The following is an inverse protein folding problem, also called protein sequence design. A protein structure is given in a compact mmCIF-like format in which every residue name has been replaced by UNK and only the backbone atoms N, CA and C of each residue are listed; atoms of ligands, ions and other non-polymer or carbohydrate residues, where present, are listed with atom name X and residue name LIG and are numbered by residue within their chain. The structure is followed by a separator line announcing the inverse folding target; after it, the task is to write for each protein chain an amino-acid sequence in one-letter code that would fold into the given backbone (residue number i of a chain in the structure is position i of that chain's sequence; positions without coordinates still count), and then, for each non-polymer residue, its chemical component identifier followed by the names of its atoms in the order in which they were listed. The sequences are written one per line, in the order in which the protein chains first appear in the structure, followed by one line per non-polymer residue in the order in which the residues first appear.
data_IF_554690485180
#
_entry.id   IF_554690485180
#
_cell.length_a   1.000
_cell.length_b   1.000
_cell.length_c   1.000
_cell.angle_alpha   90.00
_cell.angle_beta   90.00
_cell.angle_gamma   90.00
#
_symmetry.space_group_name_H-M   'P 1'
#
loop_
_entity.id
_entity.type
_entity.pdbx_description
1 polymer ?
#
# COMPACT_ATOMS: atom_id res chain seq x y z
N UNK A 1 -25.60 17.50 9.54
CA UNK A 1 -24.19 16.84 8.84
C UNK A 1 -23.82 16.22 7.16
N UNK A 2 -23.45 16.51 6.60
CA UNK A 2 -23.49 16.15 4.91
C UNK A 2 -22.91 13.95 4.70
N UNK A 3 -23.57 13.17 4.98
CA UNK A 3 -23.02 11.75 4.84
C UNK A 3 -22.91 11.45 2.96
N UNK A 4 -21.98 11.01 3.66
CA UNK A 4 -20.94 10.89 2.20
C UNK A 4 -20.65 9.56 2.10
N UNK A 5 -21.29 8.45 0.85
CA UNK A 5 -21.87 7.01 1.00
C UNK A 5 -20.04 6.77 0.65
N UNK A 6 -19.57 5.14 1.27
CA UNK A 6 -17.97 4.57 1.32
C UNK A 6 -18.19 3.98 -0.27
N UNK A 7 -18.30 4.29 -1.20
CA UNK A 7 -17.87 3.95 -2.73
C UNK A 7 -16.50 2.71 -3.20
N UNK A 8 -15.84 2.93 -2.56
CA UNK A 8 -14.75 2.41 -2.95
C UNK A 8 -15.20 0.84 -2.58
N UNK A 9 -14.30 -0.39 -3.79
CA UNK A 9 -14.63 -1.64 -3.50
C UNK A 9 -14.16 -2.22 -2.34
N UNK A 10 -14.85 -3.23 -1.78
CA UNK A 10 -14.47 -3.78 -0.71
C UNK A 10 -12.89 -3.97 -0.24
N UNK A 11 -12.54 -4.96 -1.32
CA UNK A 11 -11.23 -5.33 -0.52
C UNK A 11 -9.84 -4.11 -0.81
N UNK A 12 -10.42 -3.34 -1.07
CA UNK A 12 -9.62 -1.73 -1.17
C UNK A 12 -9.79 -0.93 0.01
N UNK A 13 -10.98 -0.99 0.87
CA UNK A 13 -11.98 -0.32 2.06
C UNK A 13 -11.47 -1.14 3.05
N UNK A 14 -10.86 -2.83 2.83
CA UNK A 14 -10.27 -3.66 3.91
C UNK A 14 -9.13 -3.16 3.82
N UNK A 15 -7.92 -2.94 2.56
CA UNK A 15 -6.64 -3.08 3.19
C UNK A 15 -6.44 -1.43 3.41
N UNK A 16 -7.14 -0.42 3.11
CA UNK A 16 -7.10 0.97 3.58
C UNK A 16 -7.09 1.10 4.86
N UNK A 17 -8.25 0.43 6.03
CA UNK A 17 -8.13 0.07 7.49
C UNK A 17 -7.03 -0.69 7.56
N UNK A 18 -6.51 -1.82 6.94
CA UNK A 18 -5.41 -2.59 7.34
C UNK A 18 -4.20 -1.57 7.51
N UNK A 19 -3.93 -0.94 6.67
CA UNK A 19 -2.65 -0.25 6.50
C UNK A 19 -3.00 0.91 7.28
N UNK A 20 -3.79 1.83 7.66
CA UNK A 20 -4.30 2.72 8.76
C UNK A 20 -3.98 1.95 10.40
N UNK A 21 -4.81 0.61 10.45
CA UNK A 21 -4.09 0.44 11.76
C UNK A 21 -2.74 -0.45 11.79
N UNK A 22 -2.08 -0.48 10.82
CA UNK A 22 -0.68 -1.24 10.85
C UNK A 22 -0.17 0.04 11.40
N UNK A 23 0.00 1.23 10.66
CA UNK A 23 0.72 2.30 10.84
C UNK A 23 0.36 2.88 12.08
N UNK A 24 -0.72 2.77 12.88
CA UNK A 24 -0.55 3.15 13.95
C UNK A 24 0.17 2.15 15.22
N UNK A 25 -0.21 1.03 15.35
CA UNK A 25 0.33 0.04 15.39
C UNK A 25 2.28 0.42 15.43
N UNK A 26 2.42 0.58 14.24
CA UNK A 26 4.16 1.43 14.02
C UNK A 26 3.76 2.68 15.16
N UNK A 27 3.46 3.15 14.84
CA UNK A 27 3.69 4.95 15.22
C UNK A 27 3.84 5.27 16.79
N UNK A 28 2.57 3.83 17.17
CA UNK A 28 2.42 3.90 18.96
C UNK A 28 3.72 2.94 19.34
N UNK A 29 4.35 2.09 18.55
CA UNK A 29 5.20 1.13 19.02
C UNK A 29 5.80 1.86 19.53
N UNK A 30 6.58 1.53 21.01
CA UNK A 30 7.87 2.00 22.07
C UNK A 30 9.09 0.71 21.10
N UNK A 31 10.33 1.49 21.20
CA UNK A 31 11.63 0.85 21.24
C UNK A 31 11.56 -0.50 22.49
N UNK A 32 12.52 -1.71 22.14
CA UNK A 32 12.63 -2.32 22.89
C UNK A 32 14.15 -2.96 22.46
N UNK A 33 14.60 -3.88 23.55
CA UNK A 33 16.25 -4.36 23.50
C UNK A 33 16.11 -5.29 22.17
N UNK A 34 14.45 -6.22 22.03
CA UNK A 34 14.85 -6.92 20.60
C UNK A 34 14.53 -6.33 19.63
N UNK A 35 13.92 -4.85 19.55
CA UNK A 35 13.79 -4.35 18.40
C UNK A 35 14.02 -2.57 18.35
N UNK A 36 15.16 -2.51 18.24
CA UNK A 36 15.30 -0.96 19.02
C UNK A 36 15.31 0.08 18.06
N UNK A 37 14.90 -0.44 16.49
CA UNK A 37 14.41 0.91 15.48
C UNK A 37 13.45 1.28 15.78
N UNK A 38 13.27 2.52 16.06
CA UNK A 38 12.36 3.61 15.90
C UNK A 38 11.63 3.64 14.93
N UNK A 39 10.15 2.91 14.19
CA UNK A 39 9.03 3.04 13.54
C UNK A 39 8.16 3.93 13.03
N UNK A 40 8.75 4.62 14.01
CA UNK A 40 7.26 6.33 13.52
C UNK A 40 7.04 6.94 12.40
N UNK A 41 8.28 7.09 11.43
CA UNK A 41 8.27 7.50 10.87
C UNK A 41 7.45 6.74 9.60
N UNK A 42 7.48 5.58 9.58
CA UNK A 42 7.19 4.33 8.98
C UNK A 42 5.81 4.41 8.83
N UNK A 43 5.23 4.38 10.27
CA UNK A 43 3.77 4.26 10.90
C UNK A 43 2.98 5.59 10.02
N UNK A 44 4.01 6.49 10.35
CA UNK A 44 3.15 8.11 9.73
C UNK A 44 2.96 7.55 8.09
N UNK A 45 3.95 7.08 7.67
CA UNK A 45 3.94 6.96 5.83
C UNK A 45 3.03 6.04 5.59
N UNK A 46 2.62 4.95 6.60
CA UNK A 46 1.35 3.76 6.34
C UNK A 46 0.19 4.10 6.74
N UNK A 47 0.15 5.22 7.57
CA UNK A 47 -1.31 5.85 8.14
C UNK A 47 -1.97 6.54 6.78
N UNK A 48 -0.38 7.59 6.29
CA UNK A 48 -1.56 8.45 5.42
C UNK A 48 -1.42 7.78 4.03
N UNK A 49 -0.74 6.28 3.52
CA UNK A 49 -1.44 5.97 2.56
C UNK A 49 -2.55 5.41 3.03
N UNK A 50 -3.19 4.56 3.94
CA UNK A 50 -3.79 4.39 4.28
C UNK A 50 -5.29 5.44 4.20
N UNK A 51 -5.10 6.49 4.89
CA UNK A 51 -6.03 7.03 4.75
C UNK A 51 -6.24 8.36 3.99
N UNK A 52 -5.56 8.03 3.09
CA UNK A 52 -6.18 8.61 1.52
C UNK A 52 -6.62 7.75 1.04
N UNK A 53 -6.88 6.45 1.06
CA UNK A 53 -8.01 5.73 0.26
C UNK A 53 -9.13 5.96 1.31
N UNK A 54 -9.09 5.89 2.56
CA UNK A 54 -10.58 6.85 3.10
C UNK A 54 -10.78 8.12 2.82
N UNK A 55 -10.27 8.64 2.55
CA UNK A 55 -10.38 9.87 2.55
C UNK A 55 -11.23 10.56 1.04
N UNK A 56 -10.36 9.41 -0.03
CA UNK A 56 -10.74 9.59 -1.57
C UNK A 56 -12.05 9.07 -0.90
N UNK A 57 -13.26 7.99 -0.28
CA UNK A 57 -13.66 7.09 -0.25
C UNK A 57 -15.29 7.17 -0.75
N UNK A 58 -15.47 8.70 -0.69
CA UNK A 58 -16.89 9.53 -0.75
C UNK A 58 -16.60 9.56 -2.79
N UNK A 59 -15.53 9.45 -3.34
CA UNK A 59 -15.48 9.61 -4.58
C UNK A 59 -15.94 8.53 -5.55
N UNK A 60 -16.89 8.52 -6.65
CA UNK A 60 -17.14 7.50 -7.71
C UNK A 60 -15.80 6.85 -8.18
N UNK A 61 -15.64 5.45 -8.31
CA UNK A 61 -14.89 4.85 -8.56
C UNK A 61 -14.33 5.36 -9.72
N UNK A 62 -14.85 5.41 -11.10
CA UNK A 62 -14.77 5.97 -12.38
C UNK A 62 -13.69 7.49 -12.07
N UNK A 63 -14.30 8.12 -11.04
CA UNK A 63 -13.32 9.75 -10.92
C UNK A 63 -12.39 9.67 -9.84
N UNK A 64 -12.20 8.70 -9.23
CA UNK A 64 -11.01 8.33 -8.00
C UNK A 64 -9.78 8.31 -8.18
N UNK A 65 -9.11 9.43 -8.66
CA UNK A 65 -7.70 9.73 -9.27
C UNK A 65 -6.57 8.95 -8.08
N UNK A 66 -6.90 8.53 -6.73
CA UNK A 66 -6.32 8.26 -6.09
C UNK A 66 -6.23 6.45 -6.31
N UNK A 67 -7.52 5.99 -6.03
CA UNK A 67 -7.30 4.64 -6.50
C UNK A 67 -6.62 3.89 -7.83
N UNK A 68 -7.34 5.01 -8.81
CA UNK A 68 -6.21 5.12 -10.13
C UNK A 68 -5.37 4.52 -10.02
N UNK A 69 -4.35 5.73 -9.08
CA UNK A 69 -3.04 5.89 -9.88
C UNK A 69 -2.04 4.88 -8.47
N UNK A 70 -3.17 4.70 -7.66
CA UNK A 70 -2.63 3.28 -6.63
C UNK A 70 -1.87 2.10 -7.18
N UNK A 71 -2.76 2.17 -8.62
CA UNK A 71 -2.58 0.90 -9.46
C UNK A 71 -0.98 0.84 -9.63
N UNK A 72 -0.52 1.63 -10.50
CA UNK A 72 1.08 1.63 -11.12
C UNK A 72 2.17 2.11 -9.98
N UNK A 73 1.48 2.66 -8.80
CA UNK A 73 2.19 2.74 -8.05
C UNK A 73 2.59 1.47 -7.08
N UNK A 74 1.44 0.61 -7.48
CA UNK A 74 1.75 -0.45 -6.20
C UNK A 74 2.48 -1.44 -7.25
N UNK A 75 2.15 -1.54 -8.13
CA UNK A 75 3.07 -2.49 -9.31
C UNK A 75 4.73 -2.15 -9.28
N UNK A 76 4.67 -0.83 -9.43
CA UNK A 76 5.97 -0.27 -9.50
C UNK A 76 7.14 -0.65 -8.08
N UNK A 77 6.61 -0.28 -7.01
CA UNK A 77 6.81 -0.70 -5.51
C UNK A 77 7.15 -2.06 -5.66
N UNK A 78 6.36 -3.11 -5.52
CA UNK A 78 6.86 -4.68 -5.71
C UNK A 78 7.47 -4.40 -6.72
N UNK A 79 7.44 -4.31 -8.13
CA UNK A 79 8.38 -4.38 -8.51
C UNK A 79 10.59 -3.75 -7.62
N UNK A 80 10.13 -2.80 -7.87
CA UNK A 80 11.54 -2.13 -6.89
C UNK A 80 11.35 -3.41 -5.67
N UNK A 81 10.30 -3.72 -4.89
CA UNK A 81 10.78 -4.86 -4.00
C UNK A 81 11.54 -5.66 -3.72
N UNK A 82 10.84 -6.61 -4.88
CA UNK A 82 11.65 -7.96 -5.68
C UNK A 82 13.02 -7.76 -6.47
N UNK A 83 13.49 -6.90 -7.10
CA UNK A 83 14.79 -6.28 -7.58
C UNK A 83 15.28 -5.98 -6.29
N UNK A 84 15.20 -5.65 -5.13
CA UNK A 84 15.89 -5.51 -4.12
C UNK A 84 16.16 -6.74 -3.13
N UNK A 85 15.35 -7.87 -3.29
CA UNK A 85 14.67 -9.30 -3.17
C UNK A 85 15.94 -10.23 -3.69
N UNK A 86 16.21 -10.08 -4.74
CA UNK A 86 17.00 -10.81 -5.72
C UNK A 86 18.43 -9.96 -6.06
N UNK A 87 19.12 -8.67 -5.45
CA UNK A 87 20.57 -8.17 -5.45
C UNK A 87 20.80 -8.64 -3.89
N UNK A 88 20.04 -9.28 -3.04
CA UNK A 88 20.60 -9.62 -1.54
C UNK A 88 21.41 -11.00 -1.60
N UNK A 89 21.99 -11.09 -1.66
CA UNK A 89 22.96 -12.56 -1.61
C UNK A 89 22.68 -13.48 -0.76
N UNK A 90 22.83 -14.57 -0.91
CA UNK A 90 22.68 -16.04 0.19
C UNK A 90 23.38 -15.70 1.31
N UNK A 91 24.59 -15.02 1.57
CA UNK A 91 25.24 -15.18 2.91
C UNK A 91 24.41 -13.43 3.53
N UNK A 92 24.37 -12.64 3.17
CA UNK A 92 23.53 -11.41 3.23
C UNK A 92 22.18 -11.46 3.60
N UNK A 93 21.34 -12.51 3.38
CA UNK A 93 20.34 -13.06 3.56
C UNK A 93 19.94 -13.07 5.13
N UNK A 94 21.03 -13.49 5.62
CA UNK A 94 21.30 -13.90 7.50
C UNK A 94 21.27 -12.43 8.07
N UNK A 95 21.81 -11.56 7.52
CA UNK A 95 22.29 -10.11 8.21
C UNK A 95 20.48 -9.16 7.86
N UNK A 96 19.61 -9.61 6.50
CA UNK A 96 18.40 -8.86 6.08
C UNK A 96 17.57 -9.70 6.97
N UNK A 97 17.07 -9.56 8.38
CA UNK A 97 16.15 -10.31 9.03
C UNK A 97 14.29 -9.87 8.59
N UNK A 98 14.97 -8.98 7.74
CA UNK A 98 13.21 -8.23 6.90
C UNK A 98 13.37 -9.19 5.42
N UNK A 99 14.04 -9.81 5.00
CA UNK A 99 14.00 -10.42 3.47
C UNK A 99 12.88 -11.00 2.71
N UNK A 100 12.42 -11.60 4.18
CA UNK A 100 10.97 -11.93 3.58
C UNK A 100 9.96 -11.29 3.53
N UNK A 101 9.81 -10.12 3.96
CA UNK A 101 9.27 -8.96 4.34
C UNK A 101 8.94 -8.45 2.47
N UNK A 102 9.94 -8.09 2.05
CA UNK A 102 10.28 -7.96 0.63
C UNK A 102 9.76 -8.46 -0.49
N UNK A 103 9.67 -9.72 -0.13
CA UNK A 103 8.77 -10.99 -1.12
C UNK A 103 7.31 -10.66 -0.74
N UNK A 104 6.76 -10.59 0.82
CA UNK A 104 5.57 -9.66 1.12
C UNK A 104 4.45 -9.13 0.52
N UNK A 105 5.48 -7.83 0.19
CA UNK A 105 5.33 -6.41 -0.72
C UNK A 105 4.78 -6.95 -2.21
N UNK A 106 6.10 -7.52 -2.69
CA UNK A 106 6.43 -7.94 -4.08
C UNK A 106 5.07 -9.53 -4.38
N UNK A 107 4.41 -9.42 -3.46
CA UNK A 107 3.21 -10.41 -3.44
C UNK A 107 1.87 -9.74 -3.55
N UNK A 108 1.83 -8.90 -2.14
CA UNK A 108 0.68 -8.44 -1.74
C UNK A 108 0.20 -6.87 -2.98
N UNK A 109 1.11 -5.98 -2.75
CA UNK A 109 1.38 -5.21 -3.54
C UNK A 109 1.68 -5.47 -5.13
N UNK A 110 2.36 -6.15 -5.51
CA UNK A 110 2.28 -6.83 -6.91
C UNK A 110 1.12 -7.31 -7.51
N UNK A 111 0.57 -8.02 -7.19
CA UNK A 111 -1.18 -8.88 -7.03
C UNK A 111 -2.16 -7.80 -7.25
N UNK A 112 -2.47 -7.07 -5.74
CA UNK A 112 -3.51 -6.13 -5.36
C UNK A 112 -3.37 -5.29 -6.65
N UNK A 113 -2.11 -4.88 -6.91
CA UNK A 113 -2.01 -3.44 -8.21
C UNK A 113 -2.72 -4.66 -9.29
N UNK A 114 -2.09 -5.63 -9.60
CA UNK A 114 -2.61 -6.25 -11.11
C UNK A 114 -4.28 -6.25 -10.55
N UNK A 115 -4.93 -6.72 -9.70
CA UNK A 115 -6.12 -7.61 -9.75
C UNK A 115 -6.96 -6.00 -9.48
N UNK A 116 -6.47 -4.83 -9.10
CA UNK A 116 -7.03 -3.74 -9.10
C UNK A 116 -6.93 -3.04 -10.84
N UNK A 117 -6.03 -3.23 -11.51
CA UNK A 117 -5.62 -2.59 -12.75
C UNK A 117 -6.81 -3.18 -13.54
N UNK A 118 -6.92 -4.97 -13.32
CA UNK A 118 -7.34 -5.69 -13.81
C UNK A 118 -9.49 -5.17 -13.88
N UNK A 119 -9.48 -5.18 -12.57
CA UNK A 119 -10.89 -4.65 -11.90
C UNK A 119 -11.48 -3.15 -12.51
N UNK A 120 -10.35 -2.41 -12.69
CA UNK A 120 -10.80 -1.08 -13.36
C UNK A 120 -10.61 -1.07 -14.91
N UNK A 121 -9.75 -1.78 -15.26
CA UNK A 121 -10.05 -2.52 -16.85
C UNK A 121 -8.92 -1.27 -17.46
N UNK A 122 -8.08 -0.44 -16.79
CA UNK A 122 -6.93 0.17 -16.79
C UNK A 122 -5.90 0.12 -15.91
N UNK A 123 -4.40 0.35 -16.18
CA UNK A 123 -3.31 0.38 -15.89
C UNK A 123 -2.43 1.52 -15.93
N UNK A 124 -3.36 2.95 -16.61
CA UNK A 124 -2.32 4.23 -16.69
C UNK A 124 -2.04 4.82 -15.64
N UNK A 125 -2.99 4.55 -14.61
CA UNK A 125 -3.21 5.14 -13.34
C UNK A 125 -4.07 6.63 -13.18
N UNK A 126 -4.67 6.62 -14.31
CA UNK A 126 -5.54 8.10 -14.75
C UNK A 126 -6.87 7.59 -15.33
N UNK A 127 -7.67 8.22 -14.19
CA UNK A 127 -9.03 8.41 -14.84
C UNK A 127 -9.61 8.91 -16.09
N UNK A 128 -10.20 8.50 -16.76
CA UNK A 128 -10.71 9.25 -18.14
C UNK A 128 -11.47 10.24 -18.09
N UNK A 129 -10.46 11.45 -18.49
CA UNK A 129 -10.92 12.63 -18.79
C UNK A 129 -11.70 12.64 -19.57
N UNK A 130 -13.09 13.14 -19.68
CA UNK A 130 -14.14 13.60 -20.23
C UNK A 130 -13.71 14.24 -21.32
N UNK A 131 -14.17 13.37 -22.75
CA UNK A 131 -14.11 14.58 -23.83
C UNK A 131 -15.61 15.21 -23.59
#
# INVERSE_FOLDING_TARGET
MLFYPILLPWPILLHAFGLTALGCSMLLAKPTEKAPEDKSTLGIATIALGMSYISTSYMPIADNQFLHASVPVRISLALLAGLKWLTIGAEEARLYKKRNVLLGVLLYDGLGGLLLGRFLGTFSGKVTAFR
#
